data_IF_338181458927
#
_entry.id   IF_338181458927
#
_cell.length_a   1.000
_cell.length_b   1.000
_cell.length_c   1.000
_cell.angle_alpha   90.00
_cell.angle_beta   90.00
_cell.angle_gamma   90.00
#
_symmetry.space_group_name_H-M   'P 1'
#
loop_
_entity.id
_entity.type
_entity.pdbx_description
1 polymer ?
#
# COMPACT_ATOMS: atom_id res chain seq x y z
N UNK A 1 -38.83 41.77 -15.34
CA UNK A 1 -40.72 41.37 -15.49
C UNK A 1 -40.28 40.41 -14.46
N UNK A 2 -41.84 40.35 -13.58
CA UNK A 2 -42.07 39.78 -12.18
C UNK A 2 -41.96 38.21 -12.36
N UNK A 3 -41.17 37.53 -11.61
CA UNK A 3 -41.04 36.10 -11.26
C UNK A 3 -42.49 35.86 -10.72
N UNK A 4 -43.06 37.19 -9.19
CA UNK A 4 -43.98 36.84 -8.76
C UNK A 4 -45.49 36.84 -9.46
N UNK A 5 -45.46 36.93 -10.34
CA UNK A 5 -46.79 36.89 -11.82
C UNK A 5 -47.27 35.51 -11.62
N UNK A 6 -46.42 34.41 -11.61
CA UNK A 6 -46.95 32.58 -11.90
C UNK A 6 -47.38 31.95 -10.75
N UNK A 7 -47.25 32.50 -9.75
CA UNK A 7 -47.60 31.60 -7.77
C UNK A 7 -49.57 31.59 -7.86
N UNK A 8 -50.19 32.65 -8.78
CA UNK A 8 -51.25 32.59 -8.36
C UNK A 8 -52.73 31.78 -9.16
N UNK A 9 -52.28 30.41 -9.53
CA UNK A 9 -52.81 29.84 -10.10
C UNK A 9 -52.11 28.43 -10.46
N UNK A 10 -52.02 27.25 -9.16
CA UNK A 10 -52.01 26.37 -9.72
C UNK A 10 -52.68 25.32 -8.51
N UNK A 11 -53.89 24.61 -8.31
CA UNK A 11 -54.12 23.50 -7.53
C UNK A 11 -53.22 22.51 -7.26
N UNK A 12 -51.96 22.56 -8.08
CA UNK A 12 -51.35 21.24 -8.61
C UNK A 12 -49.85 21.22 -6.92
N UNK A 13 -49.93 22.79 -6.76
CA UNK A 13 -48.53 23.10 -5.75
C UNK A 13 -48.91 22.87 -4.81
N UNK A 14 -50.09 22.96 -4.00
CA UNK A 14 -50.78 22.38 -2.68
C UNK A 14 -50.84 20.90 -2.74
N UNK A 15 -50.89 20.38 -3.63
CA UNK A 15 -50.99 18.67 -3.87
C UNK A 15 -50.07 18.15 -3.88
N UNK A 16 -48.67 18.51 -3.87
CA UNK A 16 -47.43 17.95 -3.70
C UNK A 16 -47.00 17.21 -2.35
N UNK A 17 -47.66 18.24 -1.23
CA UNK A 17 -47.54 17.42 0.13
C UNK A 17 -48.28 16.04 -0.13
N UNK A 18 -49.29 15.37 -0.68
CA UNK A 18 -49.92 14.24 -0.68
C UNK A 18 -49.02 13.03 -1.45
N UNK A 19 -48.71 13.18 -2.28
CA UNK A 19 -47.16 11.83 -2.84
C UNK A 19 -46.43 12.13 -2.18
N UNK A 20 -45.52 13.30 -1.40
CA UNK A 20 -44.38 13.45 -0.52
C UNK A 20 -44.63 12.34 0.95
N UNK A 21 -46.04 12.71 1.40
CA UNK A 21 -46.23 11.52 2.48
C UNK A 21 -46.50 10.03 1.84
N UNK A 22 -47.24 9.76 0.61
CA UNK A 22 -47.92 8.53 0.31
C UNK A 22 -45.92 7.86 0.52
N UNK A 23 -45.55 8.47 -0.59
CA UNK A 23 -43.82 8.10 -0.27
C UNK A 23 -43.16 7.63 0.68
N UNK A 24 -43.29 8.45 1.63
CA UNK A 24 -42.68 8.43 3.02
C UNK A 24 -43.43 7.20 3.39
N UNK A 25 -44.88 7.03 3.63
CA UNK A 25 -45.60 6.13 4.71
C UNK A 25 -45.34 4.78 3.62
N UNK A 26 -45.45 4.84 2.61
CA UNK A 26 -44.82 3.76 1.37
C UNK A 26 -43.83 3.37 1.84
N UNK A 27 -42.90 3.96 2.47
CA UNK A 27 -41.41 3.13 2.05
C UNK A 27 -41.27 2.79 3.45
N UNK A 28 -41.80 3.39 4.71
CA UNK A 28 -41.96 2.79 6.06
C UNK A 28 -42.84 1.52 5.84
N UNK A 29 -43.77 1.28 5.22
CA UNK A 29 -44.84 -0.09 5.46
C UNK A 29 -43.72 -0.61 4.58
N UNK A 30 -43.10 -0.88 3.85
CA UNK A 30 -42.26 -1.72 2.66
C UNK A 30 -41.16 -1.76 3.73
N UNK A 31 -40.19 -0.95 4.52
CA UNK A 31 -39.47 -1.65 5.51
C UNK A 31 -40.17 -2.47 6.70
N UNK A 32 -40.96 -2.02 7.08
CA UNK A 32 -41.52 -3.20 8.35
C UNK A 32 -42.20 -4.04 7.80
N UNK A 33 -42.86 -4.40 6.49
CA UNK A 33 -43.53 -5.02 6.25
C UNK A 33 -42.70 -6.27 5.21
N UNK A 34 -41.59 -5.96 4.97
CA UNK A 34 -40.20 -6.64 4.19
C UNK A 34 -39.37 -7.42 5.56
N UNK A 35 -39.63 -6.65 6.76
CA UNK A 35 -38.51 -6.27 7.71
C UNK A 35 -36.80 -6.39 7.00
N UNK A 36 -36.83 -5.91 6.26
CA UNK A 36 -35.59 -6.16 5.13
C UNK A 36 -35.81 -3.97 5.38
N UNK A 37 -34.70 -3.70 5.81
CA UNK A 37 -34.19 -1.50 5.61
C UNK A 37 -33.33 -2.04 4.66
N UNK A 38 -33.53 -2.10 3.39
CA UNK A 38 -32.94 -2.38 1.98
C UNK A 38 -32.95 -1.13 1.48
N UNK A 39 -32.28 -1.23 -0.15
CA UNK A 39 -32.21 0.34 -0.78
C UNK A 39 -33.56 0.80 -1.13
N UNK A 40 -34.39 -0.03 -0.99
CA UNK A 40 -35.57 0.62 -1.77
C UNK A 40 -36.63 0.78 -0.98
N UNK A 41 -37.04 0.69 0.30
CA UNK A 41 -37.42 1.59 1.67
C UNK A 41 -36.89 2.80 1.77
N UNK A 42 -35.44 2.89 1.61
CA UNK A 42 -34.64 4.14 2.14
C UNK A 42 -35.08 5.36 0.89
N UNK A 43 -34.77 5.27 -0.48
CA UNK A 43 -35.07 5.67 -1.75
C UNK A 43 -36.46 6.34 -1.43
N UNK A 44 -37.63 5.58 -1.14
CA UNK A 44 -39.15 6.06 -0.84
C UNK A 44 -39.10 6.84 0.46
N UNK A 45 -38.04 6.71 1.37
CA UNK A 45 -38.44 7.34 2.65
C UNK A 45 -37.78 8.78 2.18
N UNK A 46 -36.76 8.93 1.87
CA UNK A 46 -36.15 10.03 1.60
C UNK A 46 -36.16 10.57 0.10
N UNK A 47 -36.81 10.30 -0.95
CA UNK A 47 -37.57 11.11 -1.66
C UNK A 47 -38.83 11.55 -0.99
N UNK A 48 -39.87 10.95 -0.36
CA UNK A 48 -40.89 11.54 0.21
C UNK A 48 -40.60 12.78 1.10
N UNK A 49 -39.70 12.19 1.77
CA UNK A 49 -39.07 13.69 2.87
C UNK A 49 -38.95 14.85 2.27
N UNK A 50 -37.97 14.74 0.88
CA UNK A 50 -37.29 15.64 0.01
C UNK A 50 -38.10 16.40 -0.06
N UNK A 51 -39.61 15.59 -0.59
CA UNK A 51 -40.72 16.00 -1.39
C UNK A 51 -41.49 17.19 -0.32
N UNK A 52 -41.69 16.75 0.48
CA UNK A 52 -42.51 17.68 1.85
C UNK A 52 -41.50 19.00 2.48
N UNK A 53 -40.43 18.40 2.15
CA UNK A 53 -39.56 19.93 2.97
C UNK A 53 -39.41 20.28 2.04
N UNK A 54 -39.09 19.84 0.60
CA UNK A 54 -39.67 20.80 -0.49
C UNK A 54 -40.52 22.21 -0.76
N UNK A 55 -41.78 21.34 -0.59
CA UNK A 55 -42.84 21.69 -0.87
C UNK A 55 -43.27 22.51 0.72
N UNK A 56 -42.83 22.59 1.90
CA UNK A 56 -42.88 22.99 3.07
C UNK A 56 -41.41 24.66 2.70
N UNK A 57 -40.67 24.74 2.22
CA UNK A 57 -39.87 25.68 1.79
C UNK A 57 -41.00 26.70 0.59
N UNK A 58 -41.74 25.60 -0.58
CA UNK A 58 -42.13 26.93 -1.22
C UNK A 58 -43.46 27.21 -0.53
N UNK A 59 -43.61 26.71 0.69
CA UNK A 59 -44.81 27.74 0.95
C UNK A 59 -44.56 28.70 2.00
N UNK A 60 -43.02 28.24 2.58
CA UNK A 60 -42.62 29.38 3.36
C UNK A 60 -42.29 30.64 2.52
N UNK A 61 -42.02 30.53 1.32
CA UNK A 61 -41.71 31.39 0.39
C UNK A 61 -42.70 32.28 0.00
N UNK A 62 -44.00 31.52 -0.46
CA UNK A 62 -45.46 31.81 -0.94
C UNK A 62 -46.13 33.63 -0.17
N UNK A 63 -46.07 34.73 -0.73
CA UNK A 63 -46.57 36.01 -0.36
C UNK A 63 -47.92 35.83 0.33
N UNK A 64 -48.75 34.43 0.04
CA UNK A 64 -50.45 34.35 -0.19
C UNK A 64 -50.81 33.94 0.88
N UNK A 65 -49.72 33.19 1.63
CA UNK A 65 -50.36 32.27 3.22
C UNK A 65 -50.42 33.48 4.11
N UNK A 66 -49.72 34.58 3.93
CA UNK A 66 -48.83 35.55 4.73
C UNK A 66 -50.04 37.31 5.11
N UNK A 67 -51.25 36.56 5.23
CA UNK A 67 -52.32 37.99 4.64
C UNK A 67 -52.79 38.22 6.66
N UNK A 68 -52.60 37.58 7.65
CA UNK A 68 -53.37 37.35 8.87
C UNK A 68 -51.52 37.43 9.71
N UNK A 69 -51.97 38.50 10.15
CA UNK A 69 -50.49 38.71 11.56
C UNK A 69 -50.96 37.70 12.27
N UNK A 70 -51.63 37.62 13.04
CA UNK A 70 -51.83 36.57 13.96
C UNK A 70 -51.69 34.91 13.73
N UNK A 71 -51.88 34.38 12.91
CA UNK A 71 -51.07 32.98 12.55
C UNK A 71 -49.91 32.65 11.25
N UNK A 72 -49.25 34.20 11.65
CA UNK A 72 -47.58 33.97 10.64
C UNK A 72 -46.56 33.28 11.70
N UNK A 73 -46.50 33.78 13.43
CA UNK A 73 -45.47 33.19 13.79
C UNK A 73 -45.41 31.40 14.63
N UNK A 74 -46.71 31.43 14.67
CA UNK A 74 -46.81 29.52 15.40
C UNK A 74 -46.81 29.01 14.81
N UNK A 75 -47.58 29.06 13.23
CA UNK A 75 -47.34 27.69 12.30
C UNK A 75 -45.93 27.57 11.66
N UNK A 76 -45.02 28.82 11.30
CA UNK A 76 -44.01 28.62 10.92
C UNK A 76 -42.98 28.07 12.04
N UNK A 77 -42.85 28.27 13.07
CA UNK A 77 -42.25 27.46 14.30
C UNK A 77 -42.77 26.08 14.36
N UNK A 78 -44.25 26.00 14.04
CA UNK A 78 -44.39 24.39 13.81
C UNK A 78 -43.73 23.75 13.07
N UNK A 79 -43.69 24.24 11.57
CA UNK A 79 -43.25 23.61 10.81
C UNK A 79 -42.04 23.47 10.49
N UNK A 80 -40.92 24.25 11.23
CA UNK A 80 -39.39 24.42 11.40
C UNK A 80 -39.41 23.33 12.34
N UNK A 81 -40.14 23.38 13.51
CA UNK A 81 -39.65 22.39 14.88
C UNK A 81 -39.76 21.02 14.03
N UNK A 82 -41.44 20.98 13.42
CA UNK A 82 -41.26 19.26 12.85
C UNK A 82 -40.14 19.26 11.59
N UNK A 83 -39.76 20.13 11.04
CA UNK A 83 -38.74 19.68 9.66
C UNK A 83 -37.53 19.56 10.27
N UNK A 84 -37.17 20.13 11.52
CA UNK A 84 -36.25 19.92 12.00
C UNK A 84 -35.78 18.59 13.06
N UNK A 85 -37.07 18.34 13.60
CA UNK A 85 -37.30 16.94 14.44
C UNK A 85 -36.76 15.93 13.11
N UNK A 86 -37.65 15.76 11.93
CA UNK A 86 -37.58 15.11 11.06
C UNK A 86 -36.13 14.61 10.55
N UNK A 87 -35.57 15.73 10.24
CA UNK A 87 -34.11 16.10 9.93
C UNK A 87 -32.99 15.06 10.79
N UNK A 88 -33.39 15.60 11.93
CA UNK A 88 -32.64 14.96 13.09
C UNK A 88 -32.47 13.64 13.02
N UNK A 89 -34.10 13.04 13.09
CA UNK A 89 -34.05 11.45 12.90
C UNK A 89 -33.54 10.83 12.10
N UNK A 90 -34.01 11.25 11.08
CA UNK A 90 -33.02 11.02 9.64
C UNK A 90 -31.45 10.97 9.66
N UNK A 91 -30.71 12.13 10.53
CA UNK A 91 -29.42 11.86 10.70
C UNK A 91 -29.06 10.95 11.51
N UNK A 92 -30.13 10.66 12.49
CA UNK A 92 -29.63 9.95 13.89
C UNK A 92 -29.71 8.54 13.49
N UNK A 93 -30.59 7.82 12.29
CA UNK A 93 -31.07 6.79 11.91
C UNK A 93 -29.92 6.46 10.91
N UNK A 94 -29.55 7.42 10.33
CA UNK A 94 -28.27 7.17 9.07
C UNK A 94 -26.78 7.23 9.56
N UNK A 95 -26.40 7.52 10.58
CA UNK A 95 -25.23 7.32 11.99
C UNK A 95 -25.73 5.76 11.96
N UNK A 96 -27.05 5.81 12.60
CA UNK A 96 -26.96 4.64 13.91
C UNK A 96 -26.82 3.62 12.65
N UNK A 97 -27.04 3.44 11.21
CA UNK A 97 -27.13 2.14 10.57
C UNK A 97 -26.31 1.87 9.42
N UNK A 98 -25.62 3.57 9.21
CA UNK A 98 -24.48 3.41 8.12
C UNK A 98 -23.21 4.00 8.83
N UNK A 99 -22.53 3.13 10.18
CA UNK A 99 -20.99 3.39 10.80
C UNK A 99 -19.67 3.36 9.72
N UNK A 100 -19.98 4.32 8.86
CA UNK A 100 -18.68 4.75 8.27
C UNK A 100 -18.06 5.69 9.14
N UNK A 101 -16.43 4.60 9.43
CA UNK A 101 -15.51 5.60 10.11
C UNK A 101 -14.70 6.03 8.96
N UNK A 102 -14.96 7.24 9.05
CA UNK A 102 -13.88 8.52 8.36
C UNK A 102 -12.39 8.53 9.22
N UNK A 103 -11.34 8.35 9.59
CA UNK A 103 -10.39 8.69 10.28
C UNK A 103 -10.22 10.09 9.80
N UNK A 104 -10.63 10.79 10.34
CA UNK A 104 -10.13 12.52 10.49
C UNK A 104 -9.01 12.75 11.34
N UNK A 105 -8.42 11.91 12.00
CA UNK A 105 -6.73 12.33 12.52
C UNK A 105 -6.18 12.65 11.68
N UNK A 106 -4.97 13.49 11.72
CA UNK A 106 -3.91 14.52 11.08
C UNK A 106 -3.16 13.22 10.92
N UNK A 107 -2.86 11.90 10.68
CA UNK A 107 -1.85 11.14 10.84
C UNK A 107 -2.55 9.80 10.26
N UNK A 108 -4.12 9.53 10.12
CA UNK A 108 -4.56 8.59 9.58
C UNK A 108 -4.07 7.16 10.35
N UNK A 109 -4.18 7.15 11.76
CA UNK A 109 -3.62 6.45 12.71
C UNK A 109 -4.35 4.88 13.07
N UNK A 110 -5.33 5.47 12.31
CA UNK A 110 -6.46 4.36 12.68
C UNK A 110 -7.06 3.81 10.99
N UNK A 111 -6.61 3.90 10.11
CA UNK A 111 -6.28 3.45 8.56
C UNK A 111 -5.36 2.84 8.23
N UNK A 112 -5.43 2.18 7.63
CA UNK A 112 -4.61 1.35 6.74
C UNK A 112 -4.02 2.04 5.34
N UNK A 113 -2.73 1.89 5.19
CA UNK A 113 -1.87 2.85 4.01
C UNK A 113 -2.30 1.89 2.64
N UNK A 114 -2.35 3.08 1.30
CA UNK A 114 -3.10 2.18 0.76
C UNK A 114 -2.51 1.12 0.24
N UNK A 115 -1.06 0.45 0.37
CA UNK A 115 -0.67 -0.51 -0.11
C UNK A 115 -0.75 -1.63 0.58
N UNK A 116 -0.83 -1.57 2.17
CA UNK A 116 -1.46 -2.27 2.84
C UNK A 116 -2.76 -2.81 2.66
N UNK A 117 -3.61 -1.89 1.86
CA UNK A 117 -5.19 -2.08 1.65
C UNK A 117 -5.08 -3.17 0.24
N UNK A 118 -4.31 -2.44 -0.45
CA UNK A 118 -4.38 -3.58 -2.14
C UNK A 118 -3.76 -5.07 -1.76
N UNK A 119 -2.81 -5.08 -0.93
CA UNK A 119 -2.36 -6.29 -0.51
C UNK A 119 -3.24 -7.08 0.12
N UNK A 120 -3.80 -6.86 1.24
CA UNK A 120 -4.85 -7.22 1.61
C UNK A 120 -6.52 -8.11 1.21
N UNK A 121 -6.87 -7.06 -0.07
CA UNK A 121 -7.58 -7.12 -0.68
C UNK A 121 -7.23 -8.01 -1.82
N UNK A 122 -6.09 -8.26 -2.38
CA UNK A 122 -5.25 -9.18 -3.21
C UNK A 122 -4.71 -10.75 -2.96
N UNK A 123 -5.26 -11.00 -1.76
CA UNK A 123 -5.02 -12.32 -1.07
C UNK A 123 -5.92 -13.21 -1.20
N UNK A 124 -4.94 -14.17 -2.70
CA UNK A 124 -5.83 -15.54 -3.01
C UNK A 124 -5.49 -16.54 -2.33
N UNK A 125 -5.15 -17.03 -1.38
CA UNK A 125 -4.98 -17.94 -0.27
C UNK A 125 -5.74 -17.15 1.47
N UNK A 126 -6.34 -18.27 2.09
CA UNK A 126 -6.45 -17.65 3.23
C UNK A 126 -5.56 -17.72 4.55
N UNK A 127 -5.14 -16.65 4.91
CA UNK A 127 -3.92 -16.42 5.77
C UNK A 127 -4.63 -15.85 7.33
N UNK A 128 -3.65 -17.05 8.49
CA UNK A 128 -4.13 -17.17 9.52
C UNK A 128 -2.42 -16.11 10.27
N UNK A 129 -2.70 -15.19 10.84
CA UNK A 129 -1.67 -14.65 12.33
C UNK A 129 -2.10 -14.98 13.80
N UNK A 130 -0.79 -15.61 14.03
CA UNK A 130 -0.90 -15.67 15.23
C UNK A 130 -0.13 -14.97 15.91
N UNK A 131 -0.18 -14.06 17.34
CA UNK A 131 0.26 -13.67 18.01
C UNK A 131 0.55 -13.75 19.42
N UNK A 132 1.73 -14.57 19.47
CA UNK A 132 2.24 -15.00 20.68
C UNK A 132 2.64 -14.04 21.50
N UNK A 133 1.83 -14.06 22.80
CA UNK A 133 2.21 -12.49 23.67
C UNK A 133 1.09 -13.40 24.96
N UNK A 134 1.53 -13.31 26.07
CA UNK A 134 0.92 -13.38 27.64
C UNK A 134 0.29 -12.50 28.04
N UNK A 135 0.06 -11.29 27.24
CA UNK A 135 -0.76 -10.50 27.07
C UNK A 135 -1.39 -9.76 25.40
N UNK A 136 -2.28 -9.14 26.25
CA UNK A 136 -2.88 -8.20 24.81
C UNK A 136 -1.97 -7.16 24.47
N UNK A 137 -1.39 -7.08 22.64
CA UNK A 137 -1.23 -5.83 23.31
C UNK A 137 -2.02 -5.02 21.60
N UNK A 138 -2.30 -3.69 22.17
CA UNK A 138 -3.39 -3.02 22.21
C UNK A 138 -3.07 -2.59 20.49
N UNK A 139 -1.49 -1.87 20.25
CA UNK A 139 -1.05 -1.37 19.01
C UNK A 139 -1.01 -2.40 18.03
N UNK A 140 -0.32 -3.50 18.48
CA UNK A 140 -0.80 -4.59 17.03
C UNK A 140 -2.26 -5.66 16.55
N UNK A 141 -3.05 -5.82 17.83
CA UNK A 141 -4.42 -5.88 17.93
C UNK A 141 -5.26 -4.92 16.60
N UNK A 142 -5.09 -3.76 17.36
CA UNK A 142 -5.36 -2.43 16.43
C UNK A 142 -5.18 -2.53 14.83
N UNK A 143 -4.03 -2.88 14.29
CA UNK A 143 -3.30 -3.24 12.87
C UNK A 143 -3.85 -4.30 12.57
N UNK A 144 -3.93 -5.61 12.98
CA UNK A 144 -4.52 -6.92 12.19
C UNK A 144 -6.32 -6.60 12.37
N UNK A 145 -6.60 -5.99 13.68
CA UNK A 145 -8.21 -5.76 13.14
C UNK A 145 -8.47 -5.01 11.96
N UNK A 146 -7.63 -4.12 12.04
CA UNK A 146 -8.29 -3.26 10.39
C UNK A 146 -7.82 -4.64 9.55
N UNK A 147 -6.77 -5.63 9.28
CA UNK A 147 -6.36 -6.31 8.18
C UNK A 147 -7.85 -7.26 8.16
N UNK A 148 -8.28 -7.58 8.82
CA UNK A 148 -9.38 -8.79 9.45
C UNK A 148 -10.98 -7.96 8.42
N UNK A 149 -11.06 -6.46 8.87
CA UNK A 149 -12.18 -5.88 8.71
C UNK A 149 -12.17 -5.53 7.27
N UNK A 150 -11.13 -5.38 6.66
CA UNK A 150 -10.86 -5.27 5.11
C UNK A 150 -11.08 -6.60 3.75
N UNK A 151 -11.09 -7.41 4.94
CA UNK A 151 -10.93 -9.26 4.71
C UNK A 151 -10.83 -9.99 5.14
N UNK A 152 -12.33 -10.48 5.76
CA UNK A 152 -12.81 -10.78 6.46
C UNK A 152 -12.92 -12.87 6.05
N UNK A 153 -12.42 -12.89 5.10
CA UNK A 153 -12.87 -14.22 4.24
C UNK A 153 -11.52 -14.62 4.46
N UNK A 154 -10.03 -13.85 3.99
CA UNK A 154 -9.04 -14.35 3.51
C UNK A 154 -8.43 -14.24 4.24
N UNK A 155 -8.11 -13.20 5.57
CA UNK A 155 -7.22 -13.09 6.70
C UNK A 155 -8.19 -13.32 7.95
N UNK A 156 -7.58 -13.96 8.95
CA UNK A 156 -7.97 -14.08 9.98
C UNK A 156 -6.73 -13.95 11.14
N UNK A 157 -7.10 -14.12 12.79
CA UNK A 157 -5.86 -13.62 13.27
C UNK A 157 -6.37 -14.09 14.66
N UNK A 158 -5.09 -14.95 15.57
CA UNK A 158 -5.64 -15.32 16.91
C UNK A 158 -4.54 -14.63 17.81
N UNK A 159 -4.66 -14.43 19.15
CA UNK A 159 -3.75 -14.28 20.26
C UNK A 159 -3.90 -15.55 21.03
N UNK A 160 -2.13 -16.33 20.69
CA UNK A 160 -2.06 -17.41 22.08
C UNK A 160 -0.88 -16.99 22.95
N UNK A 161 -1.66 -17.61 23.81
CA UNK A 161 -0.97 -17.56 24.98
C UNK A 161 0.10 -18.45 25.14
N UNK A 162 1.75 -18.29 25.08
CA UNK A 162 2.70 -19.47 24.97
C UNK A 162 2.68 -20.05 26.24
N UNK A 163 2.48 -19.91 27.41
CA UNK A 163 1.92 -20.48 28.87
C UNK A 163 0.89 -21.17 29.02
N UNK A 164 0.40 -21.35 27.96
CA UNK A 164 -0.99 -21.80 28.46
C UNK A 164 -1.26 -23.21 27.06
N UNK A 165 -0.36 -22.82 25.70
CA UNK A 165 -0.64 -23.36 25.04
C UNK A 165 0.84 -23.93 24.46
N UNK A 166 2.00 -24.80 24.60
CA UNK A 166 3.17 -25.30 25.11
C UNK A 166 3.10 -26.25 23.16
N UNK A 167 2.48 -26.79 23.66
CA UNK A 167 2.28 -27.54 22.53
C UNK A 167 2.19 -27.08 20.94
N UNK A 168 1.56 -25.86 20.77
CA UNK A 168 1.81 -25.17 19.58
C UNK A 168 2.84 -23.99 19.45
N UNK A 169 3.23 -23.72 20.33
CA UNK A 169 4.58 -23.32 20.54
C UNK A 169 5.92 -23.70 19.56
N UNK A 170 6.11 -25.29 20.17
CA UNK A 170 6.73 -26.55 19.75
C UNK A 170 6.53 -27.02 18.12
N UNK A 171 5.75 -27.05 18.13
CA UNK A 171 5.04 -26.53 16.43
C UNK A 171 5.41 -26.17 15.48
N UNK A 172 5.42 -25.06 15.91
CA UNK A 172 5.66 -23.42 15.22
C UNK A 172 7.37 -23.46 15.33
N UNK A 173 7.48 -24.18 16.17
CA UNK A 173 9.11 -23.84 16.10
C UNK A 173 9.71 -23.06 16.54
N UNK A 174 9.21 -22.15 17.88
CA UNK A 174 9.40 -21.01 18.60
C UNK A 174 10.32 -21.15 19.40
N UNK A 175 11.29 -19.99 19.71
CA UNK A 175 12.03 -19.35 20.84
C UNK A 175 11.95 -18.72 21.46
N UNK A 176 11.06 -17.20 21.74
CA UNK A 176 10.94 -16.04 22.39
C UNK A 176 9.51 -16.10 22.62
N UNK A 177 9.26 -14.92 23.70
CA UNK A 177 8.09 -14.95 23.86
C UNK A 177 7.25 -13.34 23.12
N UNK A 178 6.82 -13.44 22.32
CA UNK A 178 6.72 -11.39 21.76
C UNK A 178 6.37 -11.48 20.14
N UNK A 179 6.46 -12.96 19.43
CA UNK A 179 6.18 -13.35 18.25
C UNK A 179 5.32 -13.39 17.69
N UNK A 180 5.16 -12.30 16.29
CA UNK A 180 4.08 -12.45 15.25
C UNK A 180 4.26 -13.44 14.49
N UNK A 181 3.35 -14.59 14.26
CA UNK A 181 3.83 -15.50 13.06
C UNK A 181 2.69 -15.04 12.05
N UNK A 182 3.00 -14.99 11.10
CA UNK A 182 2.25 -15.16 9.92
C UNK A 182 2.26 -16.83 9.54
N UNK A 183 1.01 -17.27 9.46
CA UNK A 183 0.99 -18.69 8.24
C UNK A 183 -0.05 -18.44 7.55
N UNK A 184 0.18 -19.29 6.47
CA UNK A 184 -0.88 -19.32 5.16
C UNK A 184 -1.58 -20.96 5.74
N UNK A 185 -2.23 -20.83 5.81
CA UNK A 185 -3.40 -22.02 5.68
C UNK A 185 -3.85 -22.84 4.26
N UNK A 186 -3.88 -23.56 4.02
CA UNK A 186 -3.79 -24.38 2.73
C UNK A 186 -5.13 -25.31 3.69
N UNK A 187 -6.30 -24.86 2.46
CA UNK A 187 -7.78 -25.75 3.35
C UNK A 187 -7.25 -27.19 2.77
N UNK A 188 -7.00 -28.48 3.65
CA UNK A 188 -6.71 -29.57 3.49
C UNK A 188 -7.35 -30.54 2.28
N UNK A 189 -6.36 -30.03 1.44
CA UNK A 189 -6.59 -31.23 0.06
C UNK A 189 -6.76 -33.06 0.72
N UNK A 190 -7.63 -33.82 0.86
CA UNK A 190 -7.24 -35.31 1.01
C UNK A 190 -6.43 -35.94 0.59
N UNK A 191 -4.88 -35.77 1.77
CA UNK A 191 -3.78 -36.99 1.49
C UNK A 191 -3.88 -37.68 2.57
N UNK A 192 -3.81 -39.27 2.38
CA UNK A 192 -3.80 -40.20 3.28
C UNK A 192 -2.34 -40.66 3.56
N UNK A 193 -1.81 -40.09 4.52
CA UNK A 193 -0.71 -40.50 5.51
C UNK A 193 0.01 -39.37 6.09
N UNK A 194 -0.29 -39.20 7.64
CA UNK A 194 0.49 -39.48 8.58
C UNK A 194 -0.28 -39.33 9.83
N UNK A 195 0.00 -40.58 11.02
CA UNK A 195 -0.43 -40.49 12.26
C UNK A 195 0.21 -39.94 13.26
N UNK A 196 -0.23 -38.28 13.49
CA UNK A 196 0.51 -37.54 14.23
C UNK A 196 -0.01 -35.81 14.78
N UNK A 197 -0.69 -35.61 13.09
CA UNK A 197 -1.49 -34.85 12.68
C UNK A 197 -2.82 -34.27 13.62
N UNK A 198 -2.71 -33.51 14.33
CA UNK A 198 -4.12 -33.21 15.21
C UNK A 198 -4.41 -31.52 14.08
N UNK A 199 -5.15 -31.42 13.06
CA UNK A 199 -5.36 -29.95 12.65
C UNK A 199 -4.79 -30.08 10.59
N UNK A 200 -5.59 -30.11 10.17
CA UNK A 200 -5.29 -30.28 8.59
C UNK A 200 -5.24 -29.09 8.06
N UNK A 201 -3.67 -28.08 8.55
CA UNK A 201 -3.49 -27.18 7.74
C UNK A 201 -2.09 -27.63 7.40
N UNK A 202 -1.78 -27.50 6.33
CA UNK A 202 -0.39 -27.66 5.78
C UNK A 202 0.35 -26.01 5.67
N UNK A 203 1.48 -26.58 6.51
CA UNK A 203 2.11 -24.76 7.29
C UNK A 203 3.18 -24.99 6.07
N UNK A 204 2.76 -24.11 4.82
CA UNK A 204 3.48 -23.92 4.13
C UNK A 204 4.99 -22.66 3.75
N UNK A 205 4.49 -21.60 4.86
CA UNK A 205 5.57 -20.98 5.09
C UNK A 205 5.11 -19.88 6.51
N UNK A 206 6.25 -19.69 7.27
CA UNK A 206 6.36 -19.17 8.55
C UNK A 206 6.91 -17.80 8.62
N UNK A 207 6.87 -16.79 8.97
CA UNK A 207 7.27 -15.79 9.08
C UNK A 207 6.93 -14.75 10.40
N UNK A 208 8.48 -14.76 11.02
CA UNK A 208 8.46 -14.08 12.27
C UNK A 208 8.87 -12.82 11.96
N UNK A 209 8.06 -11.83 13.53
CA UNK A 209 8.33 -10.56 13.60
C UNK A 209 8.10 -10.59 15.08
N UNK A 210 9.09 -9.80 15.37
CA UNK A 210 9.78 -9.42 16.90
C UNK A 210 8.89 -8.30 17.24
N UNK A 211 8.41 -8.54 18.46
CA UNK A 211 7.26 -7.80 18.93
C UNK A 211 7.74 -6.09 19.03
N UNK A 212 9.20 -6.05 19.42
CA UNK A 212 9.83 -5.36 19.44
C UNK A 212 9.86 -4.35 18.50
N UNK A 213 10.03 -4.41 17.21
CA UNK A 213 10.10 -4.23 16.17
C UNK A 213 8.58 -3.85 15.18
N UNK A 214 7.65 -4.58 15.29
CA UNK A 214 6.53 -4.37 15.11
C UNK A 214 5.81 -3.06 14.46
N UNK A 215 5.54 -3.03 13.11
CA UNK A 215 5.09 -1.83 12.27
C UNK A 215 4.36 -2.97 11.29
N UNK A 216 3.38 -1.64 10.76
CA UNK A 216 2.31 -1.81 9.84
C UNK A 216 3.16 -2.70 8.39
N UNK A 217 3.84 -1.35 8.30
CA UNK A 217 4.92 -1.42 7.29
C UNK A 217 5.50 -2.98 7.06
N UNK A 218 5.94 -3.54 8.34
CA UNK A 218 6.53 -4.77 8.41
C UNK A 218 5.63 -6.11 8.25
N UNK A 219 5.34 -5.92 8.78
CA UNK A 219 3.70 -6.86 8.61
C UNK A 219 2.98 -7.01 7.36
N UNK A 220 2.82 -6.07 6.72
CA UNK A 220 2.59 -5.93 5.10
C UNK A 220 3.46 -6.42 4.24
N UNK A 221 5.07 -6.57 4.50
CA UNK A 221 5.88 -6.99 3.34
C UNK A 221 5.99 -8.40 3.82
N UNK A 222 5.86 -8.68 5.01
CA UNK A 222 5.32 -9.82 5.80
C UNK A 222 4.50 -10.89 4.97
N UNK A 223 3.12 -9.99 5.14
CA UNK A 223 2.03 -10.41 4.28
C UNK A 223 2.31 -10.93 2.51
N UNK A 224 2.78 -9.94 1.93
CA UNK A 224 3.38 -9.97 0.75
C UNK A 224 4.21 -11.26 0.45
N UNK A 225 5.12 -11.14 1.17
CA UNK A 225 5.99 -12.91 1.17
C UNK A 225 5.00 -13.93 0.64
N UNK A 226 4.54 -13.57 1.65
CA UNK A 226 3.45 -14.84 2.20
C UNK A 226 2.55 -15.10 0.80
N UNK A 227 1.97 -14.28 -0.04
CA UNK A 227 0.79 -13.92 -0.90
C UNK A 227 1.92 -14.44 -2.08
N UNK A 228 3.35 -14.04 -2.46
CA UNK A 228 3.97 -14.42 -3.08
C UNK A 228 4.07 -15.79 -3.07
N UNK A 229 4.55 -16.81 -3.57
CA UNK A 229 4.98 -18.40 -3.57
C UNK A 229 6.30 -18.73 -3.68
N UNK A 230 6.43 -17.17 -3.81
CA UNK A 230 8.31 -17.10 -3.65
C UNK A 230 9.24 -15.69 -3.64
N UNK A 231 10.15 -15.43 -3.04
CA UNK A 231 11.17 -14.88 -2.43
C UNK A 231 11.61 -14.39 -3.08
N UNK A 232 11.52 -13.04 -3.77
CA UNK A 232 12.50 -12.53 -5.17
C UNK A 232 14.17 -12.25 -4.39
N UNK A 233 14.69 -12.51 -4.77
CA UNK A 233 16.43 -13.17 -4.92
C UNK A 233 16.63 -11.66 -5.78
N UNK A 234 18.00 -10.62 -4.35
CA UNK A 234 18.85 -9.90 -5.06
C UNK A 234 20.15 -10.33 -4.97
N UNK A 235 20.90 -10.91 -6.01
CA UNK A 235 22.15 -11.40 -6.07
C UNK A 235 23.23 -10.23 -6.29
N UNK A 236 23.81 -10.06 -5.46
CA UNK A 236 25.35 -9.23 -5.55
C UNK A 236 26.25 -9.92 -5.86
N UNK A 237 26.94 -9.54 -6.77
CA UNK A 237 28.21 -10.07 -7.71
C UNK A 237 29.69 -9.99 -6.96
N UNK A 238 29.89 -11.81 -6.56
CA UNK A 238 31.68 -11.80 -6.10
C UNK A 238 32.74 -12.71 -6.82
N UNK A 239 33.68 -11.84 -6.73
CA UNK A 239 34.76 -12.17 -7.80
C UNK A 239 35.72 -11.61 -8.39
N UNK A 240 35.25 -10.25 -8.73
CA UNK A 240 36.18 -9.01 -8.92
C UNK A 240 36.69 -8.16 -8.46
N UNK A 241 36.31 -8.41 -7.12
CA UNK A 241 36.79 -7.59 -6.14
C UNK A 241 36.21 -6.21 -5.76
N UNK A 242 34.40 -6.49 -5.64
CA UNK A 242 33.35 -5.83 -5.47
C UNK A 242 32.99 -5.83 -3.89
N UNK A 243 32.14 -4.69 -3.62
CA UNK A 243 32.05 -4.64 -2.27
C UNK A 243 31.14 -5.86 -1.35
N UNK A 244 31.82 -6.35 -1.04
CA UNK A 244 31.19 -7.68 -0.18
C UNK A 244 29.62 -7.68 0.26
N UNK A 245 28.50 -8.16 0.55
CA UNK A 245 26.95 -7.61 0.94
C UNK A 245 27.08 -7.46 2.46
N UNK A 246 27.94 -7.57 2.84
CA UNK A 246 28.08 -7.40 4.31
C UNK A 246 28.41 -6.08 4.65
N UNK A 247 29.54 -5.13 3.41
CA UNK A 247 29.50 -3.76 3.41
C UNK A 247 28.84 -3.16 3.46
N UNK A 248 27.53 -3.53 2.67
CA UNK A 248 26.39 -3.02 1.82
C UNK A 248 25.28 -3.27 3.17
N UNK A 249 25.76 -3.55 4.50
CA UNK A 249 24.23 -4.01 5.42
C UNK A 249 22.85 -3.31 5.28
N UNK A 250 23.52 -1.80 5.72
CA UNK A 250 21.85 -1.21 5.49
C UNK A 250 21.13 -1.45 3.85
N UNK A 251 21.72 -1.41 3.11
CA UNK A 251 20.86 -1.55 1.37
C UNK A 251 20.20 -2.81 1.72
N UNK A 252 21.00 -3.49 2.10
CA UNK A 252 20.30 -4.93 2.38
C UNK A 252 19.35 -5.28 3.80
N UNK A 253 19.39 -4.84 4.77
CA UNK A 253 18.34 -4.44 5.64
C UNK A 253 16.94 -3.79 5.34
N UNK A 254 17.12 -2.76 4.09
CA UNK A 254 16.17 -1.92 3.27
C UNK A 254 15.52 -2.72 2.16
N UNK A 255 16.10 -3.56 1.57
CA UNK A 255 15.86 -4.69 0.48
C UNK A 255 15.07 -5.69 1.50
N UNK A 256 15.23 -6.26 2.76
CA UNK A 256 14.70 -7.47 3.26
C UNK A 256 13.43 -6.28 3.70
N UNK A 257 13.61 -5.21 4.49
CA UNK A 257 12.21 -4.68 4.68
C UNK A 257 11.17 -4.31 3.54
N UNK A 258 11.68 -4.68 2.21
CA UNK A 258 11.08 -4.18 1.24
C UNK A 258 10.09 -5.50 0.74
N UNK A 259 10.76 -7.00 0.96
CA UNK A 259 10.66 -8.11 1.05
C UNK A 259 11.70 -8.64 0.07
N UNK A 260 12.59 -8.63 -0.25
CA UNK A 260 13.85 -9.02 -0.82
C UNK A 260 14.39 -10.14 -0.36
N UNK A 261 15.16 -10.73 -0.36
CA UNK A 261 16.53 -11.65 -0.06
C UNK A 261 17.97 -11.13 -1.10
N UNK A 262 18.73 -11.07 -0.10
CA UNK A 262 19.83 -10.76 -0.87
C UNK A 262 21.14 -11.70 -0.65
N UNK A 263 21.80 -12.34 -1.44
CA UNK A 263 22.35 -13.04 -1.46
C UNK A 263 23.66 -12.90 -2.56
N UNK A 264 25.36 -13.42 -2.21
CA UNK A 264 25.94 -13.17 -2.83
C UNK A 264 26.37 -14.46 -4.31
N UNK A 265 26.92 -14.17 -5.12
CA UNK A 265 26.73 -14.81 -6.79
C UNK A 265 27.72 -14.79 -6.92
N UNK A 266 28.87 -16.12 -6.95
CA UNK A 266 30.20 -16.11 -7.94
C UNK A 266 29.95 -17.00 -8.84
N UNK A 267 29.31 -15.97 -10.28
CA UNK A 267 28.90 -16.08 -11.29
C UNK A 267 30.51 -16.94 -12.22
N UNK A 268 31.53 -16.78 -11.78
CA UNK A 268 32.74 -17.87 -12.48
C UNK A 268 32.19 -19.00 -12.00
N UNK A 269 32.46 -19.10 -10.62
CA UNK A 269 31.99 -20.56 -10.15
C UNK A 269 30.97 -21.41 -10.30
N UNK A 270 29.44 -20.72 -10.85
CA UNK A 270 28.40 -21.49 -11.45
C UNK A 270 28.35 -22.05 -12.95
N UNK A 271 29.12 -21.31 -13.23
CA UNK A 271 29.38 -21.31 -15.00
C UNK A 271 30.42 -22.41 -15.20
N UNK A 272 31.52 -22.26 -14.33
CA UNK A 272 32.21 -23.84 -14.72
C UNK A 272 31.36 -24.64 -13.81
N UNK A 273 30.40 -25.01 -13.47
CA UNK A 273 29.53 -26.23 -12.85
C UNK A 273 28.76 -26.55 -14.02
N UNK A 274 28.46 -25.44 -14.82
CA UNK A 274 27.58 -25.28 -16.08
C UNK A 274 26.29 -25.05 -16.02
N UNK A 275 25.94 -23.85 -15.11
CA UNK A 275 25.06 -23.30 -14.40
C UNK A 275 24.84 -21.95 -14.72
N UNK A 276 24.07 -21.19 -14.99
CA UNK A 276 23.18 -19.91 -15.46
C UNK A 276 23.26 -19.01 -14.10
N UNK A 277 22.72 -18.29 -14.46
CA UNK A 277 22.22 -17.56 -13.10
C UNK A 277 21.05 -17.85 -12.76
N UNK A 278 20.96 -17.81 -11.41
CA UNK A 278 19.69 -18.52 -10.46
C UNK A 278 17.82 -18.02 -11.45
N UNK A 279 17.40 -18.80 -11.86
CA UNK A 279 15.96 -18.45 -12.35
C UNK A 279 15.16 -17.56 -11.28
N UNK A 280 15.26 -17.61 -9.93
CA UNK A 280 14.67 -16.86 -8.92
C UNK A 280 15.49 -15.68 -8.64
N UNK A 281 16.56 -15.17 -9.69
CA UNK A 281 17.39 -14.28 -9.78
C UNK A 281 16.01 -12.87 -10.24
N UNK A 282 15.71 -11.71 -9.50
CA UNK A 282 15.17 -10.62 -10.05
C UNK A 282 15.83 -9.61 -10.14
N UNK A 283 16.91 -9.26 -9.69
CA UNK A 283 18.15 -8.70 -9.55
C UNK A 283 19.57 -8.79 -9.68
N UNK A 284 20.82 -8.66 -10.53
CA UNK A 284 22.12 -8.37 -10.00
C UNK A 284 22.51 -7.36 -10.13
N UNK A 285 23.15 -7.51 -8.76
CA UNK A 285 23.72 -6.37 -8.30
C UNK A 285 25.38 -6.33 -8.38
N UNK A 286 26.06 -5.91 -9.35
CA UNK A 286 27.73 -5.32 -9.44
C UNK A 286 27.91 -4.19 -8.87
N UNK A 287 28.27 -4.35 -7.45
CA UNK A 287 28.97 -2.83 -6.93
C UNK A 287 30.62 -2.74 -6.68
N UNK A 288 31.01 -1.92 -7.55
CA UNK A 288 32.23 -1.29 -7.27
C UNK A 288 33.32 -2.63 -7.64
N UNK A 289 32.98 -3.75 -8.93
CA UNK A 289 34.06 -4.58 -9.76
C UNK A 289 35.34 -3.33 -9.74
N UNK A 290 36.56 -4.14 -9.25
CA UNK A 290 38.13 -3.33 -9.48
C UNK A 290 38.58 -4.22 -10.54
N UNK A 291 38.16 -5.54 -10.96
CA UNK A 291 38.83 -6.17 -12.24
C UNK A 291 37.46 -6.38 -13.20
N UNK A 292 38.12 -6.84 -14.21
CA UNK A 292 37.32 -7.03 -15.88
C UNK A 292 36.72 -8.52 -14.97
N UNK A 293 35.54 -8.54 -15.64
CA UNK A 293 34.55 -9.77 -15.97
C UNK A 293 35.41 -10.98 -16.65
N UNK A 294 35.14 -11.91 -16.52
CA UNK A 294 35.44 -13.08 -17.46
C UNK A 294 34.26 -12.83 -18.87
N UNK A 295 34.79 -13.28 -19.88
CA UNK A 295 33.70 -13.00 -20.99
C UNK A 295 32.99 -13.98 -20.87
N UNK A 296 32.72 -15.17 -20.01
CA UNK A 296 31.43 -15.92 -20.41
C UNK A 296 30.76 -15.47 -19.15
N UNK A 297 30.86 -14.50 -18.01
CA UNK A 297 30.23 -13.78 -17.03
C UNK A 297 29.47 -12.60 -18.42
N UNK A 298 29.87 -11.91 -19.01
CA UNK A 298 29.09 -10.83 -19.55
C UNK A 298 28.68 -11.45 -20.83
N UNK A 299 28.44 -12.19 -21.27
CA UNK A 299 27.65 -13.27 -21.81
C UNK A 299 26.40 -14.14 -20.93
N UNK A 300 26.64 -14.24 -20.06
CA UNK A 300 25.79 -15.06 -19.16
C UNK A 300 25.01 -13.48 -18.54
N UNK A 301 25.37 -12.77 -18.30
CA UNK A 301 24.62 -11.12 -17.81
C UNK A 301 23.68 -10.42 -18.60
N UNK A 302 24.26 -10.52 -20.14
CA UNK A 302 23.89 -10.74 -21.49
C UNK A 302 22.42 -11.17 -21.89
N UNK A 303 22.54 -12.63 -21.50
CA UNK A 303 21.67 -13.62 -22.32
C UNK A 303 20.27 -13.59 -20.41
N UNK A 304 20.79 -13.22 -19.38
CA UNK A 304 19.90 -12.77 -18.30
C UNK A 304 19.10 -11.35 -18.73
N UNK A 305 19.47 -10.30 -19.22
CA UNK A 305 18.85 -9.29 -19.47
C UNK A 305 18.04 -9.32 -20.82
N UNK A 306 18.67 -10.15 -21.61
CA UNK A 306 17.83 -10.22 -23.04
C UNK A 306 16.45 -11.04 -22.13
N UNK A 307 16.26 -11.63 -21.30
CA UNK A 307 14.99 -12.53 -20.83
C UNK A 307 14.13 -11.09 -19.84
N UNK A 308 14.66 -10.02 -19.60
CA UNK A 308 13.92 -9.08 -19.05
C UNK A 308 14.75 -9.33 -17.29
N UNK A 309 15.92 -9.83 -17.10
CA UNK A 309 16.21 -9.36 -15.95
C UNK A 309 16.80 -8.54 -15.61
N UNK A 310 17.13 -7.86 -14.75
CA UNK A 310 17.62 -6.69 -13.96
C UNK A 310 18.69 -6.37 -13.41
N UNK A 311 19.34 -5.35 -13.62
CA UNK A 311 21.22 -5.12 -13.68
C UNK A 311 21.22 -4.02 -13.21
N UNK A 312 21.65 -3.84 -12.03
CA UNK A 312 22.58 -2.25 -11.30
C UNK A 312 24.12 -2.77 -11.72
N UNK A 313 24.27 -1.60 -11.59
CA UNK A 313 26.03 -1.80 -12.02
C UNK A 313 26.41 -0.20 -11.58
N UNK A 314 26.95 -0.62 -10.13
CA UNK A 314 28.02 0.56 -9.63
C UNK A 314 29.70 0.37 -10.01
N UNK A 315 29.67 1.39 -11.12
CA UNK A 315 31.16 1.27 -11.34
C UNK A 315 32.20 3.04 -11.09
N UNK A 316 33.21 2.15 -10.20
CA UNK A 316 34.14 3.28 -9.54
C UNK A 316 34.97 4.09 -11.05
N UNK A 317 35.50 4.82 -10.53
CA UNK A 317 36.20 5.66 -11.97
C UNK A 317 37.63 5.06 -11.84
N UNK A 318 38.61 5.31 -12.59
CA UNK A 318 39.37 4.68 -13.32
C UNK A 318 39.95 2.66 -13.00
N UNK A 319 38.78 2.15 -13.16
CA UNK A 319 38.11 0.94 -13.04
C UNK A 319 37.98 0.63 -14.37
N UNK A 320 38.54 -0.90 -15.25
CA UNK A 320 37.89 -1.45 -16.04
C UNK A 320 37.19 -2.62 -16.16
N UNK A 321 36.32 -2.69 -16.04
CA UNK A 321 35.28 -4.05 -15.37
C UNK A 321 34.71 -4.58 -16.97
N UNK A 322 35.52 -4.47 -17.75
CA UNK A 322 35.58 -5.42 -19.04
C UNK A 322 33.75 -5.41 -19.51
N UNK A 323 32.68 -4.28 -19.31
CA UNK A 323 31.47 -4.53 -19.46
C UNK A 323 31.13 -3.45 -20.53
N UNK A 324 31.89 -3.27 -21.25
CA UNK A 324 31.89 -2.31 -22.65
C UNK A 324 31.04 -3.35 -23.55
N UNK A 325 31.05 -4.36 -23.77
CA UNK A 325 30.48 -5.31 -25.31
C UNK A 325 28.94 -5.01 -24.20
N UNK A 326 28.30 -5.63 -23.32
CA UNK A 326 27.37 -5.64 -22.82
C UNK A 326 26.57 -3.89 -22.84
N UNK A 327 27.39 -3.11 -22.32
CA UNK A 327 26.63 -2.14 -22.02
C UNK A 327 26.71 -1.20 -23.37
N UNK A 328 27.54 -1.21 -24.65
CA UNK A 328 27.02 -0.67 -25.80
C UNK A 328 25.97 -0.96 -26.77
N UNK A 329 25.90 -2.44 -26.42
CA UNK A 329 23.87 -2.54 -26.70
C UNK A 329 22.55 -1.86 -26.12
N UNK A 330 23.10 -1.49 -24.74
CA UNK A 330 22.24 -0.27 -24.23
C UNK A 330 22.75 0.83 -24.60
N UNK A 331 23.34 1.33 -25.61
CA UNK A 331 23.80 2.71 -25.92
C UNK A 331 24.27 3.47 -24.75
N UNK A 332 25.15 3.00 -23.84
CA UNK A 332 25.89 3.46 -22.37
C UNK A 332 27.11 3.43 -22.87
N UNK A 333 27.98 4.45 -22.68
CA UNK A 333 29.19 4.44 -22.65
C UNK A 333 29.77 5.23 -21.26
N UNK A 334 30.69 3.89 -20.95
CA UNK A 334 31.32 4.65 -19.62
C UNK A 334 32.65 5.59 -19.91
N UNK A 335 32.66 6.34 -19.47
CA UNK A 335 34.02 7.47 -19.49
C UNK A 335 34.35 7.45 -18.03
N UNK A 336 36.16 7.24 -17.74
CA UNK A 336 36.63 7.82 -17.27
C UNK A 336 37.30 9.00 -16.21
N UNK A 337 36.15 9.85 -16.62
CA UNK A 337 36.52 11.07 -16.15
C UNK A 337 35.18 11.30 -15.25
N UNK A 338 36.06 11.23 -14.37
CA UNK A 338 35.47 12.26 -12.48
C UNK A 338 34.66 13.09 -12.57
N UNK A 339 33.45 13.14 -12.24
CA UNK A 339 32.45 14.53 -12.02
C UNK A 339 33.06 14.96 -11.15
N UNK A 340 33.49 16.38 -10.68
CA UNK A 340 33.48 16.89 -9.91
C UNK A 340 32.66 18.66 -9.71
N UNK A 341 32.25 18.60 -8.73
CA UNK A 341 31.41 19.25 -8.15
C UNK A 341 31.71 21.00 -7.59
N UNK A 342 32.07 21.59 -8.66
CA UNK A 342 32.31 23.42 -8.05
C UNK A 342 31.79 23.65 -6.89
N UNK A 343 30.78 23.18 -6.61
CA UNK A 343 30.17 23.65 -5.34
C UNK A 343 30.58 23.48 -3.64
N UNK A 344 31.47 22.78 -3.80
CA UNK A 344 32.51 22.00 -2.84
C UNK A 344 31.67 21.10 -2.06
N UNK A 345 30.39 20.22 -2.75
CA UNK A 345 30.02 19.32 -2.28
C UNK A 345 29.21 19.50 -1.00
N UNK A 346 28.92 21.40 -0.95
CA UNK A 346 28.64 21.45 0.11
C UNK A 346 26.36 20.95 0.42
N UNK A 347 26.43 20.35 1.14
CA UNK A 347 24.80 19.77 1.68
C UNK A 347 24.22 20.37 2.65
N UNK A 348 22.70 20.09 2.58
CA UNK A 348 22.49 20.42 4.24
C UNK A 348 21.72 19.20 5.13
N UNK A 349 22.38 19.40 6.29
CA UNK A 349 21.67 18.09 7.31
C UNK A 349 20.59 17.81 7.90
N UNK A 350 19.85 17.42 7.99
CA UNK A 350 18.52 17.05 8.58
C UNK A 350 18.52 17.78 9.73
N UNK A 351 19.50 18.48 10.19
CA UNK A 351 19.35 19.66 11.41
C UNK A 351 19.06 21.21 10.84
N UNK A 352 19.56 21.57 10.05
CA UNK A 352 19.97 22.53 8.97
C UNK A 352 21.15 22.96 8.99
N UNK A 353 22.18 22.29 9.48
CA UNK A 353 23.52 22.06 9.42
C UNK A 353 23.97 22.25 7.94
N UNK A 354 25.46 23.27 7.45
CA UNK A 354 26.30 23.09 6.30
C UNK A 354 26.90 21.92 6.45
N UNK A 355 26.96 21.01 6.04
CA UNK A 355 28.14 19.66 5.53
C UNK A 355 28.72 19.50 4.39
N UNK A 356 30.32 19.94 4.70
CA UNK A 356 30.61 19.74 3.27
C UNK A 356 31.20 18.07 2.59
N UNK A 357 30.61 17.45 1.76
CA UNK A 357 31.13 16.15 1.29
C UNK A 357 32.93 16.51 0.72
N UNK A 358 33.00 17.35 0.20
CA UNK A 358 34.10 17.63 -0.57
C UNK A 358 33.44 17.84 -2.20
N UNK A 359 34.62 18.04 -2.86
CA UNK A 359 34.54 18.52 -4.23
C UNK A 359 33.92 17.00 -5.33
N UNK A 360 34.08 16.04 -4.95
CA UNK A 360 34.53 14.83 -5.12
C UNK A 360 33.35 14.13 -4.54
N UNK A 361 32.09 14.63 -4.08
CA UNK A 361 31.16 14.16 -3.72
C UNK A 361 29.63 15.03 -3.94
N UNK A 362 29.67 15.25 -5.18
CA UNK A 362 27.98 15.92 -5.72
C UNK A 362 27.28 15.55 -4.99
N UNK A 363 25.90 16.24 -4.03
CA UNK A 363 24.91 16.08 -3.26
C UNK A 363 23.99 16.36 -4.33
N UNK A 364 22.71 15.21 -4.70
CA UNK A 364 21.73 14.96 -5.93
C UNK A 364 20.90 14.87 -4.89
N UNK A 365 20.16 16.32 -5.18
CA UNK A 365 18.54 16.59 -4.41
C UNK A 365 17.48 17.08 -5.47
N UNK A 366 18.32 17.34 -7.39
CA UNK A 366 16.77 17.22 -7.84
C UNK A 366 17.14 16.36 -8.93
N UNK A 367 15.66 15.28 -9.13
CA UNK A 367 15.94 14.36 -9.99
C UNK A 367 14.89 14.62 -11.14
N UNK A 368 15.07 14.33 -12.55
CA UNK A 368 14.46 15.00 -13.16
C UNK A 368 13.13 14.20 -13.06
N UNK A 369 12.06 14.00 -14.04
CA UNK A 369 11.20 13.17 -14.46
C UNK A 369 11.50 11.87 -15.15
N UNK A 370 11.40 11.12 -14.01
CA UNK A 370 11.18 9.91 -14.83
C UNK A 370 11.10 8.61 -13.52
N UNK A 371 10.17 7.38 -13.86
CA UNK A 371 9.31 6.29 -12.95
C UNK A 371 10.86 5.85 -12.28
N UNK A 372 12.32 5.74 -12.38
CA UNK A 372 12.85 5.38 -11.70
C UNK A 372 13.23 6.02 -10.32
N UNK A 373 13.36 7.84 -10.41
CA UNK A 373 13.48 8.35 -9.75
C UNK A 373 12.10 8.81 -9.50
N UNK A 374 10.95 8.69 -9.40
CA UNK A 374 9.61 9.54 -8.90
C UNK A 374 9.69 9.16 -7.37
N UNK A 375 10.01 8.20 -6.87
CA UNK A 375 9.91 7.73 -5.46
C UNK A 375 11.11 8.05 -4.85
N UNK A 376 12.16 9.23 -5.65
CA UNK A 376 13.10 9.40 -4.72
C UNK A 376 12.95 11.07 -4.20
N UNK A 377 12.03 11.35 -4.80
CA UNK A 377 11.30 12.58 -4.07
C UNK A 377 12.02 13.88 -3.44
N UNK A 378 12.09 14.80 -2.62
CA UNK A 378 12.88 15.43 -2.46
C UNK A 378 14.08 14.78 -1.47
N UNK A 379 14.45 14.04 -1.96
CA UNK A 379 15.56 13.09 -0.80
C UNK A 379 16.89 13.69 -1.80
N UNK A 380 18.19 13.43 -0.48
CA UNK A 380 19.16 13.95 -1.09
C UNK A 380 19.99 12.83 -1.39
N UNK A 381 20.54 12.42 -2.50
CA UNK A 381 21.50 11.56 -2.50
C UNK A 381 22.94 11.72 -2.52
N UNK A 382 23.87 11.17 -2.40
CA UNK A 382 25.71 11.50 -2.28
C UNK A 382 26.02 10.28 -3.06
N UNK A 383 27.04 10.93 -3.93
CA UNK A 383 27.71 10.27 -5.43
C UNK A 383 29.27 10.12 -5.22
N UNK A 384 30.04 9.48 -4.01
CA UNK A 384 31.25 9.34 -3.68
C UNK A 384 31.84 8.91 -4.89
N UNK A 385 32.95 10.04 -5.44
CA UNK A 385 33.90 9.20 -6.62
C UNK A 385 32.99 9.47 -8.04
N UNK A 386 31.85 10.26 -8.61
CA UNK A 386 31.33 9.52 -9.80
C UNK A 386 31.72 9.67 -10.89
N UNK A 387 31.78 8.26 -11.74
CA UNK A 387 32.23 8.94 -12.88
C UNK A 387 31.05 8.70 -14.13
N UNK A 388 31.71 9.70 -15.08
CA UNK A 388 30.78 10.08 -15.97
C UNK A 388 30.36 8.81 -16.80
N UNK A 389 29.25 8.73 -17.15
CA UNK A 389 28.36 8.20 -18.11
C UNK A 389 27.57 8.75 -19.33
N UNK A 390 27.72 8.38 -20.27
CA UNK A 390 27.04 9.14 -21.53
C UNK A 390 26.12 7.75 -22.00
N UNK A 391 24.94 8.07 -22.49
CA UNK A 391 23.52 7.59 -23.32
C UNK A 391 23.64 8.01 -24.71
N UNK A 392 23.51 7.43 -25.55
CA UNK A 392 23.51 7.46 -26.99
C UNK A 392 22.14 6.48 -27.44
N UNK A 393 21.45 7.28 -28.27
CA UNK A 393 20.27 6.75 -28.49
C UNK A 393 20.67 5.97 -29.78
N UNK A 394 19.74 4.67 -29.60
CA UNK A 394 20.34 3.56 -30.26
C UNK A 394 19.19 3.99 -31.89
N UNK A 395 19.97 3.26 -33.21
CA UNK A 395 18.86 3.55 -34.18
C UNK A 395 17.35 2.51 -33.53
N UNK A 396 16.40 2.57 -34.39
CA UNK A 396 15.12 1.75 -34.13
C UNK A 396 15.02 1.73 -32.63
N UNK A 397 15.09 2.09 -31.17
CA UNK A 397 14.69 1.68 -30.28
C UNK A 397 13.52 3.07 -29.86
N UNK A 398 12.57 2.43 -29.18
CA UNK A 398 11.78 3.85 -28.44
C UNK A 398 12.47 4.41 -27.68
N UNK A 399 12.14 5.81 -27.48
CA UNK A 399 12.83 6.70 -26.42
C UNK A 399 12.43 6.27 -25.25
N UNK A 400 13.82 5.71 -24.87
CA UNK A 400 13.66 5.16 -23.09
C UNK A 400 14.44 6.61 -22.76
N UNK A 401 14.15 6.59 -21.21
CA UNK A 401 14.77 7.93 -20.73
C UNK A 401 16.13 7.39 -20.47
N UNK A 402 17.39 8.06 -20.44
CA UNK A 402 18.32 7.30 -20.24
C UNK A 402 18.64 7.52 -18.87
#
# INVERSE_FOLDING_TARGET
MNIGAAIGKSKFWRRLLWPGIGLAVAGLSAGVVSGQWGALPMVLIIAGLALVLFWLLLVATSQAFWRSRATQAGTNALIAVTAMVLILGLLNFLIARYPQRIDLTENQIFSLAPQSKAIVQGLEQPVRAYVFSPTKLPPVENVLKNYRELNSEKFSYEFVNPLQQPGLVQELGMKDPGDVILQVSEPAQDSPGSPGSIGGDRTQFVQNIQQETFSESKFTNALRRLARDQVEQIYFLDGHGEHRIEELSVAVSLLQDRGYESQPLNLAALLNQGQGIPEDASAIVVAGPQRGLLEPEVAALKAYLDQGGGLMLLIDPNTDPKLTPLLQEWGVNLDDRLIIDGSGGLGVDATGGVVGFGPTAPLVSRYGNHPITADFGSGNSLYPWPARSTCRRLPGSMPRPC
#
